data_IF_193381837687
#
_entry.id   IF_193381837687
#
_cell.length_a   1.000
_cell.length_b   1.000
_cell.length_c   1.000
_cell.angle_alpha   90.00
_cell.angle_beta   90.00
_cell.angle_gamma   90.00
#
_symmetry.space_group_name_H-M   'P 1'
#
loop_
_entity.id
_entity.type
_entity.pdbx_description
1 polymer ?
#
# COMPACT_ATOMS: atom_id res chain seq x y z
N UNK A 1 -10.60 -3.53 -1.71
CA UNK A 1 -10.61 -2.31 -1.26
C UNK A 1 -12.25 -1.57 -0.90
N UNK A 2 -12.15 -1.13 -0.02
CA UNK A 2 -13.22 -0.77 0.56
C UNK A 2 -13.56 0.96 -0.32
N UNK A 3 -12.92 1.61 -0.72
CA UNK A 3 -13.05 3.00 -1.18
C UNK A 3 -14.12 2.23 -2.90
N UNK A 4 -14.26 1.17 -3.15
CA UNK A 4 -15.23 0.97 -3.77
C UNK A 4 -16.39 1.16 -3.79
N UNK A 5 -16.92 1.04 -2.47
CA UNK A 5 -18.27 1.20 -1.95
C UNK A 5 -18.11 2.48 -1.58
N UNK A 6 -18.49 3.35 -2.32
CA UNK A 6 -18.31 4.73 -1.82
C UNK A 6 -19.50 5.61 -1.23
N UNK A 7 -19.88 5.82 -0.04
CA UNK A 7 -20.73 6.63 0.91
C UNK A 7 -21.54 5.07 2.05
N UNK A 8 -21.09 3.97 1.19
CA UNK A 8 -21.24 3.00 2.28
C UNK A 8 -20.62 3.02 3.69
N UNK A 9 -21.42 2.55 4.89
CA UNK A 9 -20.74 2.33 6.33
C UNK A 9 -20.01 0.91 6.16
N UNK A 10 -18.88 1.11 7.29
CA UNK A 10 -17.75 -0.23 7.47
C UNK A 10 -18.93 -1.62 7.24
N UNK A 11 -19.86 -1.67 8.54
CA UNK A 11 -20.51 -2.93 8.71
C UNK A 11 -21.16 -3.33 7.37
N UNK A 12 -21.56 -2.24 6.43
CA UNK A 12 -22.39 -2.89 5.06
C UNK A 12 -21.59 -2.87 4.04
N UNK A 13 -20.31 -2.61 4.12
CA UNK A 13 -19.08 -3.22 3.34
C UNK A 13 -19.14 -4.56 3.73
N UNK A 14 -18.58 -5.17 5.05
CA UNK A 14 -18.40 -6.28 5.10
C UNK A 14 -19.21 -7.44 5.09
N UNK A 15 -20.32 -6.93 5.18
CA UNK A 15 -21.50 -7.68 5.11
C UNK A 15 -21.71 -8.48 3.74
N UNK A 16 -21.42 -7.04 2.85
CA UNK A 16 -21.37 -7.44 1.38
C UNK A 16 -20.15 -8.28 0.96
N UNK A 17 -18.93 -7.92 1.46
CA UNK A 17 -18.08 -8.81 1.22
C UNK A 17 -18.64 -9.92 1.36
N UNK A 18 -18.53 -10.65 2.48
CA UNK A 18 -18.29 -11.66 2.33
C UNK A 18 -19.97 -12.48 1.94
N UNK A 19 -20.64 -11.31 1.55
CA UNK A 19 -21.74 -12.06 0.26
C UNK A 19 -21.43 -12.77 -0.98
N UNK A 20 -20.47 -11.91 -1.46
CA UNK A 20 -19.78 -12.25 -2.70
C UNK A 20 -18.41 -12.98 -2.47
N UNK A 21 -18.32 -13.95 -0.81
CA UNK A 21 -17.40 -15.01 -1.04
C UNK A 21 -16.04 -14.36 -0.60
N UNK A 22 -15.96 -13.56 -0.13
CA UNK A 22 -14.31 -12.74 -0.13
C UNK A 22 -14.27 -12.90 1.57
N UNK A 23 -13.24 -13.29 1.87
CA UNK A 23 -12.80 -13.42 3.12
C UNK A 23 -11.97 -12.55 3.81
N UNK A 24 -11.09 -11.41 3.05
CA UNK A 24 -10.83 -10.50 3.63
C UNK A 24 -10.94 -9.27 2.82
N UNK A 25 -10.79 -7.75 3.49
CA UNK A 25 -11.06 -6.73 2.85
C UNK A 25 -9.48 -5.98 3.31
N UNK A 26 -9.17 -5.10 2.38
CA UNK A 26 -8.24 -3.80 2.18
C UNK A 26 -9.28 -2.81 2.55
N UNK A 27 -8.81 -1.58 3.67
CA UNK A 27 -9.29 -0.80 3.75
C UNK A 27 -8.49 0.85 3.27
N UNK A 28 -9.20 2.03 2.83
CA UNK A 28 -8.07 2.99 2.24
C UNK A 28 -8.87 4.25 3.67
N UNK A 29 -7.46 4.29 4.19
CA UNK A 29 -8.03 5.38 5.16
C UNK A 29 -8.65 6.76 5.10
N UNK A 30 -8.33 7.06 4.34
CA UNK A 30 -8.95 8.44 3.62
C UNK A 30 -10.75 7.89 4.00
N UNK A 31 -11.39 7.01 3.91
CA UNK A 31 -12.30 6.78 4.11
C UNK A 31 -13.36 6.47 5.48
N UNK A 32 -11.93 6.51 6.03
CA UNK A 32 -12.56 6.75 7.94
C UNK A 32 -12.20 8.11 8.47
N UNK A 33 -11.14 8.81 7.81
CA UNK A 33 -11.00 10.28 8.43
C UNK A 33 -9.65 10.71 7.20
N UNK A 34 -9.51 12.06 7.59
CA UNK A 34 -8.82 13.07 6.55
C UNK A 34 -7.18 12.23 6.89
N UNK A 35 -7.10 12.47 8.12
CA UNK A 35 -5.60 11.17 8.42
C UNK A 35 -5.82 10.18 9.91
N UNK A 36 -5.34 9.10 9.56
CA UNK A 36 -5.39 7.85 10.38
C UNK A 36 -5.78 8.43 12.16
N UNK A 37 -4.45 9.20 11.79
CA UNK A 37 -4.31 10.10 13.59
C UNK A 37 -5.46 10.39 13.97
N UNK A 38 -6.79 10.71 13.26
CA UNK A 38 -8.05 11.59 13.58
C UNK A 38 -9.51 9.90 14.51
N UNK A 39 -8.63 8.77 13.92
CA UNK A 39 -9.29 7.88 13.59
C UNK A 39 -8.84 6.98 15.32
N UNK A 40 -9.94 7.27 16.18
CA UNK A 40 -9.73 6.89 17.80
C UNK A 40 -9.29 5.09 18.19
N UNK A 41 -8.61 4.93 18.90
CA UNK A 41 -8.04 3.21 18.77
C UNK A 41 -9.86 2.54 19.16
N UNK A 42 -10.83 3.09 19.87
CA UNK A 42 -12.27 2.21 19.88
C UNK A 42 -12.32 2.37 18.71
N UNK A 43 -12.45 2.94 18.54
CA UNK A 43 -13.13 3.24 16.53
C UNK A 43 -12.33 2.60 15.68
N UNK A 44 -10.92 2.36 15.72
CA UNK A 44 -10.24 0.74 14.95
C UNK A 44 -10.83 -0.21 15.74
N UNK A 45 -10.74 -0.30 16.67
CA UNK A 45 -11.32 -1.69 17.38
C UNK A 45 -12.69 -2.20 17.30
N UNK A 46 -13.73 -0.97 17.07
CA UNK A 46 -14.80 -1.04 15.92
C UNK A 46 -15.04 -1.66 15.09
N UNK A 47 -14.24 -1.33 14.19
CA UNK A 47 -14.12 -1.36 12.39
C UNK A 47 -13.76 -3.11 12.83
N UNK A 48 -12.81 -2.98 13.25
CA UNK A 48 -12.18 -4.42 13.25
C UNK A 48 -13.54 -5.66 13.78
N UNK A 49 -14.10 -5.28 14.84
CA UNK A 49 -15.36 -6.27 15.45
C UNK A 49 -16.20 -6.31 14.27
N UNK A 50 -16.66 -5.59 13.85
CA UNK A 50 -17.60 -5.14 12.49
C UNK A 50 -17.44 -6.40 11.26
N UNK A 51 -15.93 -6.11 10.82
CA UNK A 51 -15.84 -7.38 10.08
C UNK A 51 -15.37 -8.58 10.38
N UNK A 52 -15.18 -9.04 11.85
CA UNK A 52 -14.96 -10.41 12.15
C UNK A 52 -16.36 -10.29 12.48
N UNK A 53 -17.03 -9.81 13.17
CA UNK A 53 -18.85 -10.21 12.72
C UNK A 53 -19.59 -10.89 11.48
N UNK A 54 -19.28 -10.26 10.53
CA UNK A 54 -19.45 -10.38 9.12
C UNK A 54 -18.58 -11.79 8.49
N UNK A 55 -17.73 -12.20 9.16
CA UNK A 55 -16.60 -13.47 8.85
C UNK A 55 -16.02 -12.98 7.94
N UNK A 56 -15.43 -11.45 8.08
CA UNK A 56 -14.59 -11.14 7.03
C UNK A 56 -13.06 -10.91 8.00
N UNK A 57 -12.32 -10.42 7.60
CA UNK A 57 -10.77 -10.17 7.97
C UNK A 57 -10.44 -8.78 7.42
N UNK A 58 -10.14 -7.63 8.17
CA UNK A 58 -9.27 -6.62 7.56
C UNK A 58 -7.99 -7.27 7.40
N UNK A 59 -7.00 -7.13 6.32
CA UNK A 59 -6.15 -7.62 5.82
C UNK A 59 -5.01 -6.40 6.12
N UNK A 60 -5.04 -5.51 5.99
CA UNK A 60 -4.44 -4.15 5.99
C UNK A 60 -4.71 -2.57 5.23
N UNK A 61 -4.32 -1.82 5.03
CA UNK A 61 -4.36 -0.52 4.87
C UNK A 61 -3.83 -0.52 3.02
N UNK A 62 -5.01 0.07 1.95
CA UNK A 62 -4.15 0.31 0.77
C UNK A 62 -4.40 2.00 0.64
N UNK A 63 -3.69 2.57 -0.19
CA UNK A 63 -3.50 4.06 -0.83
C UNK A 63 -3.42 5.01 0.20
N UNK A 64 -2.54 4.74 1.17
CA UNK A 64 -1.79 5.04 2.58
C UNK A 64 -1.87 6.97 2.53
N UNK A 65 -1.15 6.99 1.56
CA UNK A 65 -1.01 8.75 1.06
C UNK A 65 -1.71 9.19 0.33
N UNK A 66 -3.06 8.68 -0.16
CA UNK A 66 -3.85 9.09 -1.39
C UNK A 66 -4.96 10.25 -0.70
N UNK A 67 -4.90 11.38 -0.80
CA UNK A 67 -5.91 12.74 -0.49
C UNK A 67 -5.35 12.97 0.87
N UNK A 68 -4.33 12.59 1.20
CA UNK A 68 -3.21 13.47 2.13
C UNK A 68 -2.54 14.68 1.74
N UNK A 69 -2.49 15.74 2.81
CA UNK A 69 -1.43 16.98 2.58
C UNK A 69 -0.40 16.77 2.98
N UNK A 70 0.75 17.33 2.89
CA UNK A 70 2.65 17.51 3.61
C UNK A 70 2.85 16.38 3.56
N UNK A 71 2.88 15.36 2.66
CA UNK A 71 3.52 14.03 3.05
C UNK A 71 3.88 13.89 1.41
N UNK A 72 5.15 12.94 1.50
CA UNK A 72 5.88 12.49 0.23
C UNK A 72 6.44 11.89 0.61
N UNK A 73 7.03 10.48 -0.37
CA UNK A 73 7.87 9.64 -0.12
C UNK A 73 9.26 10.06 -0.56
N UNK A 74 9.59 11.00 -1.72
CA UNK A 74 10.83 11.52 -2.42
C UNK A 74 10.80 12.64 -2.21
N UNK A 75 10.68 13.26 -1.33
CA UNK A 75 10.66 15.07 -0.96
C UNK A 75 11.85 15.26 -0.94
N UNK A 76 12.74 16.24 -1.78
CA UNK A 76 14.14 16.72 -1.13
C UNK A 76 14.05 17.70 0.26
N UNK A 77 12.88 18.09 0.57
CA UNK A 77 12.62 18.94 1.91
C UNK A 77 12.62 17.73 3.29
N UNK A 78 13.65 17.41 3.90
CA UNK A 78 13.66 16.17 4.73
C UNK A 78 12.91 16.52 6.01
N UNK A 79 12.33 17.67 6.22
CA UNK A 79 11.44 17.67 7.12
C UNK A 79 10.06 17.22 6.60
N UNK A 80 9.52 17.16 5.20
CA UNK A 80 8.75 16.54 4.52
C UNK A 80 8.84 14.87 5.16
N UNK A 81 9.96 14.54 4.53
CA UNK A 81 10.37 12.88 4.35
C UNK A 81 10.04 12.64 6.03
N UNK A 82 10.89 13.10 6.81
CA UNK A 82 10.32 12.63 8.40
C UNK A 82 9.13 12.11 8.81
N UNK A 83 7.95 13.73 8.77
CA UNK A 83 6.84 13.77 9.14
C UNK A 83 5.98 12.31 7.81
N UNK A 84 6.34 12.09 6.53
CA UNK A 84 5.95 11.16 6.30
C UNK A 84 6.08 9.65 6.57
N UNK A 85 6.95 9.64 6.92
CA UNK A 85 7.56 8.35 7.92
C UNK A 85 7.07 8.31 8.84
N UNK A 86 6.81 9.00 9.91
CA UNK A 86 6.01 9.17 11.11
C UNK A 86 4.88 8.90 10.97
N UNK A 87 4.07 9.31 10.00
CA UNK A 87 2.46 9.15 9.45
C UNK A 87 2.52 7.61 9.25
N UNK A 88 3.60 6.99 8.37
CA UNK A 88 3.64 5.80 8.12
C UNK A 88 3.22 4.64 9.24
N UNK A 89 4.56 5.08 10.24
CA UNK A 89 4.37 4.62 11.47
C UNK A 89 3.23 5.10 12.63
N UNK A 90 2.16 5.75 11.95
CA UNK A 90 0.87 5.97 12.67
C UNK A 90 -0.07 4.48 11.82
N UNK A 91 0.55 4.56 10.41
CA UNK A 91 -0.61 3.70 9.46
C UNK A 91 -0.19 2.28 10.49
N UNK A 92 1.01 2.21 10.33
CA UNK A 92 1.08 0.51 10.93
C UNK A 92 0.61 -0.03 12.11
N UNK A 93 0.80 1.30 12.74
CA UNK A 93 0.18 0.98 14.41
C UNK A 93 -1.42 0.58 14.13
N UNK A 94 -1.75 1.62 13.64
CA UNK A 94 -3.76 1.47 13.10
C UNK A 94 -3.51 0.30 12.04
N UNK A 95 -3.12 0.03 11.36
CA UNK A 95 -3.26 -1.63 10.29
C UNK A 95 -3.54 -2.39 11.48
N UNK A 96 -2.75 -2.68 12.43
CA UNK A 96 -2.43 -3.75 13.48
C UNK A 96 -3.77 -3.54 14.70
N UNK A 97 -3.97 -2.82 14.63
CA UNK A 97 -5.51 -2.69 15.85
C UNK A 97 -6.29 -2.78 14.78
N UNK A 98 -6.40 -2.53 13.69
CA UNK A 98 -7.35 -2.96 13.43
C UNK A 98 -7.34 -4.78 12.85
N UNK A 99 -5.84 -5.27 13.03
CA UNK A 99 -6.12 -6.99 13.12
C UNK A 99 -5.65 -7.27 11.44
N UNK A 100 -5.14 -5.81 10.59
CA UNK A 100 -4.39 -6.04 9.66
C UNK A 100 -2.55 -6.41 9.95
N UNK A 101 -2.12 -6.74 8.85
CA UNK A 101 -1.17 -7.02 9.02
C UNK A 101 -0.25 -6.93 8.03
N UNK A 102 -1.04 -5.96 6.50
CA UNK A 102 -0.57 -5.45 5.10
C UNK A 102 -0.80 -3.88 5.31
N UNK A 103 0.43 -3.44 4.67
CA UNK A 103 0.24 -2.04 4.12
C UNK A 103 0.77 -2.04 2.76
N UNK A 104 -0.21 -1.84 1.99
CA UNK A 104 0.08 -1.50 0.39
C UNK A 104 0.46 0.03 0.34
N UNK A 105 2.16 0.42 -0.32
CA UNK A 105 2.77 1.71 -0.42
C UNK A 105 2.16 1.97 -2.24
N UNK A 106 0.78 2.05 -2.34
CA UNK A 106 1.23 2.43 -3.90
C UNK A 106 0.45 3.79 -3.88
N UNK A 107 0.44 5.19 -3.50
CA UNK A 107 0.20 6.43 -4.01
C UNK A 107 1.17 6.69 -4.53
N UNK A 108 0.04 7.80 -5.59
CA UNK A 108 1.20 7.80 -7.27
C UNK A 108 1.51 9.45 -7.18
N UNK A 109 0.94 10.01 -6.41
CA UNK A 109 1.23 11.41 -6.12
C UNK A 109 2.12 11.75 -5.59
N UNK A 110 2.43 11.06 -4.44
CA UNK A 110 3.25 11.12 -3.26
C UNK A 110 4.59 10.60 -3.13
N UNK A 111 4.86 10.32 -4.48
CA UNK A 111 6.18 9.73 -4.68
C UNK A 111 6.63 9.89 -5.64
N UNK A 112 6.14 11.16 -6.64
CA UNK A 112 6.97 11.73 -8.03
C UNK A 112 8.42 12.11 -8.15
N UNK A 113 9.12 12.20 -8.56
CA UNK A 113 10.79 12.27 -8.63
C UNK A 113 10.35 13.90 -9.13
N UNK A 114 11.37 14.65 -7.38
CA UNK A 114 11.14 16.03 -7.43
C UNK A 114 11.71 17.04 -8.23
N UNK A 115 11.61 18.23 -8.98
CA UNK A 115 12.18 18.97 -10.11
C UNK A 115 13.58 19.16 -9.73
N UNK A 116 14.62 19.10 -10.60
CA UNK A 116 15.80 18.70 -10.78
C UNK A 116 16.64 18.27 -9.59
N UNK A 117 15.87 17.02 -9.62
CA UNK A 117 16.29 15.45 -9.01
C UNK A 117 16.51 14.25 -9.56
N UNK A 118 17.42 13.60 -9.39
CA UNK A 118 17.87 12.06 -10.50
C UNK A 118 16.85 11.10 -9.66
N UNK A 119 16.93 10.29 -10.23
CA UNK A 119 16.10 8.78 -9.61
C UNK A 119 17.06 8.71 -8.12
N UNK A 120 18.73 8.35 -8.33
CA UNK A 120 19.36 8.10 -7.31
C UNK A 120 18.86 9.05 -6.21
N UNK A 121 18.78 10.64 -6.30
CA UNK A 121 18.30 11.15 -5.38
C UNK A 121 16.86 10.65 -4.90
N UNK A 122 15.88 10.24 -5.43
CA UNK A 122 14.43 10.11 -5.19
C UNK A 122 14.83 8.96 -4.32
N UNK A 123 15.53 7.40 -4.70
CA UNK A 123 15.66 6.20 -3.83
C UNK A 123 16.38 6.82 -2.81
N UNK A 124 17.58 7.93 -2.57
CA UNK A 124 17.71 7.84 -1.15
C UNK A 124 16.86 8.71 -0.71
N UNK A 125 16.00 9.50 -0.77
CA UNK A 125 14.82 10.05 -0.09
C UNK A 125 13.70 9.38 0.21
N UNK A 126 13.45 8.55 -0.52
CA UNK A 126 12.89 7.13 -0.51
C UNK A 126 13.36 6.48 1.08
N UNK A 127 14.27 6.11 0.41
CA UNK A 127 14.93 4.99 1.64
C UNK A 127 14.65 5.82 3.05
N UNK A 128 15.46 7.17 2.70
CA UNK A 128 14.95 8.31 4.33
C UNK A 128 14.11 8.02 5.03
N UNK A 129 12.71 8.68 3.90
CA UNK A 129 11.34 8.52 4.74
C UNK A 129 11.17 7.34 5.28
N UNK A 130 11.53 6.24 4.13
CA UNK A 130 11.30 4.74 5.20
C UNK A 130 11.88 4.27 6.22
N UNK A 131 13.12 4.99 6.63
CA UNK A 131 13.75 4.68 7.85
C UNK A 131 12.71 4.52 9.00
N UNK A 132 12.12 6.22 8.72
CA UNK A 132 11.24 6.57 10.01
C UNK A 132 10.37 5.66 10.39
N UNK A 133 9.88 4.74 9.43
CA UNK A 133 8.82 3.71 9.72
C UNK A 133 9.05 2.47 10.37
N UNK A 134 10.71 1.74 10.11
CA UNK A 134 11.27 0.32 10.51
C UNK A 134 10.46 -0.12 11.95
N UNK A 135 10.58 0.59 12.86
CA UNK A 135 10.43 0.59 14.34
C UNK A 135 9.14 -0.54 14.49
N UNK A 136 8.49 0.95 13.88
CA UNK A 136 6.85 0.58 14.32
C UNK A 136 6.20 -0.66 13.38
N UNK A 137 6.64 -0.34 12.10
CA UNK A 137 6.30 -1.90 11.65
C UNK A 137 7.28 -3.56 12.54
N UNK A 138 7.72 -3.66 12.64
CA UNK A 138 8.51 -4.62 13.81
C UNK A 138 7.69 -4.57 14.87
N UNK A 139 7.26 -3.68 15.56
CA UNK A 139 6.53 -3.48 17.26
C UNK A 139 5.13 -3.93 16.51
N UNK A 140 4.61 -3.45 15.28
CA UNK A 140 3.36 -4.05 15.20
C UNK A 140 3.00 -5.30 14.17
N UNK A 141 4.41 -6.01 13.63
CA UNK A 141 3.96 -7.03 12.83
C UNK A 141 3.32 -6.92 11.60
N UNK A 142 3.09 -5.53 10.93
CA UNK A 142 3.04 -5.36 9.67
C UNK A 142 3.66 -5.37 8.79
N UNK A 143 3.53 -5.93 7.56
CA UNK A 143 4.61 -5.79 5.98
C UNK A 143 4.12 -4.01 5.31
N UNK A 144 5.25 -3.63 5.33
CA UNK A 144 4.88 -2.64 4.53
C UNK A 144 5.39 -3.14 3.11
N UNK A 145 4.00 -3.36 1.98
CA UNK A 145 4.48 -3.65 0.49
C UNK A 145 4.89 -2.83 -0.36
N UNK A 146 5.94 -2.82 -1.15
CA UNK A 146 6.04 -1.60 -1.51
C UNK A 146 5.19 -1.93 -3.24
N UNK A 147 4.73 -1.20 -3.81
CA UNK A 147 4.25 -0.98 -5.10
C UNK A 147 4.57 -0.71 -6.16
N UNK A 148 5.06 -1.26 -7.10
CA UNK A 148 5.53 -0.42 -8.58
C UNK A 148 4.26 0.05 -9.16
N UNK A 149 4.50 1.21 -9.73
CA UNK A 149 2.74 1.92 -10.64
C UNK A 149 3.23 1.97 -11.63
N UNK A 150 2.52 1.86 -13.12
CA UNK A 150 2.85 2.72 -14.64
C UNK A 150 3.21 3.89 -14.68
N UNK A 151 4.15 4.00 -15.74
CA UNK A 151 4.93 5.16 -16.04
C UNK A 151 4.01 6.11 -16.34
N UNK A 152 2.47 5.95 -16.39
CA UNK A 152 1.32 6.58 -16.65
C UNK A 152 1.30 7.06 -15.40
N UNK A 153 1.30 6.04 -14.53
CA UNK A 153 0.85 7.31 -13.27
C UNK A 153 1.73 7.69 -11.92
N UNK A 154 3.10 7.39 -12.11
CA UNK A 154 4.43 8.39 -11.59
C UNK A 154 5.49 7.96 -12.45
N UNK A 155 6.21 8.39 -11.81
CA UNK A 155 7.92 8.52 -12.78
C UNK A 155 8.97 8.24 -11.78
N UNK A 156 8.07 7.23 -10.62
CA UNK A 156 9.11 6.96 -9.39
C UNK A 156 8.60 5.05 -9.40
N UNK A 157 9.79 4.22 -9.34
CA UNK A 157 9.46 2.68 -9.10
C UNK A 157 8.32 2.13 -10.46
N UNK A 158 8.84 1.95 -11.36
CA UNK A 158 7.70 1.72 -12.27
C UNK A 158 8.21 0.21 -12.20
N UNK A 159 8.45 -0.51 -11.56
CA UNK A 159 9.23 -2.26 -12.16
C UNK A 159 9.10 -2.70 -10.82
N UNK A 160 8.89 -4.28 -10.75
CA UNK A 160 9.39 -5.05 -9.05
C UNK A 160 10.95 -4.80 -9.39
N UNK A 161 11.72 -5.01 -9.92
CA UNK A 161 13.20 -4.72 -10.19
C UNK A 161 13.34 -3.34 -9.20
N UNK A 162 13.14 -2.42 -9.75
CA UNK A 162 13.15 -0.95 -8.82
C UNK A 162 12.31 -1.20 -7.42
N UNK A 163 11.35 -1.81 -7.17
CA UNK A 163 10.86 -2.11 -5.79
C UNK A 163 11.96 -3.30 -5.18
N UNK A 164 12.74 -3.92 -5.52
CA UNK A 164 13.39 -4.94 -4.73
C UNK A 164 14.74 -4.04 -4.64
N UNK A 165 15.17 -3.16 -5.50
CA UNK A 165 16.81 -2.41 -5.20
C UNK A 165 16.10 -1.86 -3.54
N UNK A 166 15.04 -0.99 -3.86
CA UNK A 166 14.65 -0.43 -2.21
C UNK A 166 14.29 -1.41 -1.01
N UNK A 167 14.10 -2.46 -1.50
CA UNK A 167 13.93 -3.43 0.26
C UNK A 167 15.30 -3.70 0.24
N UNK A 168 16.05 -4.08 -0.84
CA UNK A 168 17.46 -4.61 -0.16
C UNK A 168 18.05 -3.36 0.27
N UNK A 169 18.20 -2.11 -0.33
CA UNK A 169 18.76 -1.22 0.08
C UNK A 169 18.09 -0.95 1.56
N UNK A 170 17.05 -0.91 2.11
CA UNK A 170 16.36 -1.32 3.69
C UNK A 170 16.64 -1.79 4.34
N UNK A 171 17.26 -3.31 3.61
CA UNK A 171 17.15 -4.89 4.53
C UNK A 171 16.58 -4.54 5.56
N UNK A 172 15.22 -4.69 5.78
CA UNK A 172 14.35 -4.44 6.89
C UNK A 172 13.51 -5.33 6.42
N UNK A 173 13.11 -6.54 7.51
CA UNK A 173 12.45 -8.20 7.51
C UNK A 173 10.76 -7.79 6.92
N UNK A 174 10.25 -6.62 7.82
CA UNK A 174 8.91 -6.07 7.13
C UNK A 174 8.59 -5.05 6.10
N UNK A 175 9.50 -5.18 5.19
CA UNK A 175 9.17 -4.71 3.62
C UNK A 175 9.66 -5.04 3.39
N UNK A 176 8.65 -5.37 1.93
CA UNK A 176 8.21 -6.14 1.03
C UNK A 176 7.95 -6.02 -0.29
N UNK A 177 7.25 -6.60 -1.13
CA UNK A 177 7.09 -5.71 -2.68
C UNK A 177 5.50 -6.80 -2.50
N UNK A 178 4.83 -5.92 -3.20
CA UNK A 178 3.52 -6.18 -3.84
C UNK A 178 3.37 -6.32 -5.50
N UNK A 179 2.91 -6.80 -5.89
CA UNK A 179 2.84 -6.83 -7.41
C UNK A 179 1.24 -6.59 -7.51
N UNK A 180 0.99 -5.83 -8.81
CA UNK A 180 -0.29 -5.52 -9.13
C UNK A 180 -0.46 -6.31 -10.65
N UNK A 181 -1.34 -6.92 -11.05
CA UNK A 181 -1.56 -7.35 -12.78
C UNK A 181 -1.34 -6.38 -13.70
N UNK A 182 -2.41 -5.24 -13.72
CA UNK A 182 -2.00 -4.37 -14.60
C UNK A 182 -0.43 -3.34 -14.29
N UNK A 183 0.00 -3.16 -13.22
CA UNK A 183 1.11 -2.35 -13.24
C UNK A 183 2.26 -3.69 -13.92
N UNK A 184 2.45 -4.71 -13.67
CA UNK A 184 2.84 -5.58 -14.31
C UNK A 184 2.84 -5.88 -15.84
N UNK A 185 1.97 -5.48 -16.60
CA UNK A 185 1.99 -5.79 -17.83
C UNK A 185 2.15 -4.11 -18.28
N UNK A 186 2.76 -3.54 -17.77
CA UNK A 186 3.30 -2.11 -18.41
C UNK A 186 5.00 -2.25 -18.37
N UNK A 187 5.46 -3.55 -17.93
CA UNK A 187 6.89 -3.78 -17.76
C UNK A 187 7.11 -4.78 -19.24
N UNK A 188 8.13 -4.53 -19.02
CA UNK A 188 8.81 -4.95 -20.97
C UNK A 188 8.98 -6.79 -20.47
N UNK A 189 9.06 -7.37 -19.61
CA UNK A 189 8.88 -8.92 -19.51
C UNK A 189 7.41 -9.40 -18.96
N UNK A 190 6.85 -10.40 -19.24
CA UNK A 190 5.59 -11.00 -19.21
C UNK A 190 5.42 -11.34 -17.82
N UNK A 191 4.20 -11.03 -17.29
CA UNK A 191 4.08 -11.00 -15.71
C UNK A 191 4.27 -12.33 -15.21
N UNK A 192 3.87 -13.39 -15.65
CA UNK A 192 4.50 -14.78 -14.82
C UNK A 192 6.11 -14.96 -14.76
N UNK A 193 6.67 -14.02 -15.31
CA UNK A 193 8.58 -13.99 -15.57
C UNK A 193 8.62 -13.10 -14.69
N UNK A 194 7.92 -11.72 -14.76
CA UNK A 194 7.91 -10.67 -13.28
C UNK A 194 7.97 -11.38 -11.83
N UNK A 195 6.74 -12.12 -11.34
CA UNK A 195 6.25 -12.74 -10.36
C UNK A 195 7.15 -14.22 -10.20
N UNK A 196 7.96 -14.75 -11.02
CA UNK A 196 9.01 -15.80 -10.93
C UNK A 196 10.11 -15.40 -10.17
N UNK A 197 10.96 -14.01 -10.76
CA UNK A 197 11.88 -13.70 -10.58
C UNK A 197 11.82 -12.73 -8.80
N UNK A 198 10.89 -12.63 -8.57
CA UNK A 198 10.47 -11.28 -7.43
C UNK A 198 9.87 -12.02 -6.12
N UNK A 199 9.47 -13.28 -6.10
CA UNK A 199 8.75 -14.56 -5.49
C UNK A 199 9.04 -14.13 -4.15
N UNK A 200 10.46 -14.06 -3.66
CA UNK A 200 11.64 -13.84 -2.57
C UNK A 200 10.67 -12.98 -1.40
N UNK A 201 10.29 -11.81 -2.44
CA UNK A 201 10.19 -10.30 -1.85
C UNK A 201 9.03 -10.09 -1.58
N UNK A 202 7.44 -10.97 -3.06
CA UNK A 202 6.52 -10.70 -2.49
C UNK A 202 5.69 -11.34 -1.82
N UNK A 203 5.05 -10.13 -1.09
CA UNK A 203 4.16 -10.67 0.20
C UNK A 203 2.77 -10.28 -0.19
N UNK A 204 1.98 -9.34 -0.69
CA UNK A 204 0.96 -9.16 -1.10
C UNK A 204 0.42 -8.95 -3.08
N UNK A 205 -0.34 -8.89 -3.26
CA UNK A 205 -1.18 -9.15 -4.86
C UNK A 205 -2.84 -8.75 -4.94
N UNK A 206 -2.24 -7.54 -5.96
CA UNK A 206 -3.36 -7.77 -6.73
C UNK A 206 -3.86 -8.45 -7.92
N UNK A 207 -4.94 -8.92 -8.07
CA UNK A 207 -5.18 -9.73 -9.43
C UNK A 207 -6.20 -8.79 -9.70
N UNK A 208 -5.92 -8.14 -10.79
CA UNK A 208 -7.02 -7.58 -11.68
C UNK A 208 -6.88 -7.66 -13.34
N UNK A 209 -6.76 -6.52 -13.99
CA UNK A 209 -6.46 -6.53 -15.70
C UNK A 209 -6.41 -4.85 -15.80
N UNK A 210 -5.32 -4.66 -17.04
CA UNK A 210 -5.38 -3.37 -17.20
C UNK A 210 -6.89 -2.62 -17.42
N UNK A 211 -7.99 -2.87 -17.90
CA UNK A 211 -8.72 -2.40 -18.60
C UNK A 211 -9.77 -1.90 -17.35
N UNK A 212 -8.68 -2.01 -15.83
CA UNK A 212 -10.00 -1.94 -14.53
C UNK A 212 -10.82 -2.99 -14.46
N UNK A 213 -10.68 -3.73 -15.00
CA UNK A 213 -12.12 -4.98 -14.60
C UNK A 213 -11.15 -6.07 -13.58
N UNK A 214 -12.23 -7.07 -13.69
CA UNK A 214 -11.64 -8.29 -12.61
C UNK A 214 -10.64 -9.23 -13.80
N UNK A 215 -10.21 -9.81 -12.97
CA UNK A 215 -8.51 -11.02 -13.59
C UNK A 215 -9.66 -11.86 -15.08
N UNK A 216 -9.49 -12.23 -16.09
CA UNK A 216 -9.70 -12.32 -16.83
C UNK A 216 -10.84 -11.63 -17.84
N UNK A 217 -11.20 -10.62 -17.25
CA UNK A 217 -12.36 -9.42 -18.03
C UNK A 217 -11.11 -8.70 -19.15
N UNK A 218 -9.95 -9.38 -19.40
CA UNK A 218 -9.06 -8.43 -20.20
C UNK A 218 -8.28 -9.15 -21.21
N UNK A 219 -7.05 -8.78 -21.53
CA UNK A 219 -6.01 -9.34 -22.57
C UNK A 219 -4.63 -9.80 -21.79
N UNK A 220 -4.67 -10.11 -20.22
CA UNK A 220 -3.51 -10.80 -19.81
C UNK A 220 -4.27 -11.78 -19.31
N UNK A 221 -3.57 -13.07 -19.70
CA UNK A 221 -3.58 -14.22 -19.42
C UNK A 221 -2.72 -14.83 -18.68
#
# INVERSE_FOLDING_TARGET
>A
CNETFEGWDHARVCGRVAELGYTGLEVAPFTLAPRITDVTSARRAELRRQAEAAGVRILGLHWMLAKTEGFHLTSADPAVRKRTGEYLADLARAAAEMGGDIMVLGSPLQRNLPENRTRADAEGFAADTLTHCLPALEQSRVYLCLEPLTPAETNFMNTAAEGVALIRRLGHPFVKLHLDVKAMAAEAQPTPDVIRANREFLRHFHANDPNLYGPGMGDVE
#
